data_IF_998416634766
#
_entry.id   IF_998416634766
#
_cell.length_a   1.000
_cell.length_b   1.000
_cell.length_c   1.000
_cell.angle_alpha   90.00
_cell.angle_beta   90.00
_cell.angle_gamma   90.00
#
_symmetry.space_group_name_H-M   'P 1'
#
loop_
_entity.id
_entity.type
_entity.pdbx_description
1 polymer ?
#
# COMPACT_ATOMS: atom_id res chain seq x y z
N UNK A 1 -60.42 -27.24 12.73
CA UNK A 1 -60.02 -26.60 13.06
C UNK A 1 -58.37 -26.75 12.72
N UNK A 2 -57.47 -25.79 11.58
CA UNK A 2 -56.23 -25.60 11.04
C UNK A 2 -55.38 -24.95 11.71
N UNK A 3 -54.35 -25.09 12.37
CA UNK A 3 -53.52 -24.76 12.42
C UNK A 3 -52.28 -24.82 11.94
N UNK A 4 -52.13 -23.09 10.98
CA UNK A 4 -50.82 -23.06 10.42
C UNK A 4 -49.54 -23.07 11.43
N UNK A 5 -48.52 -23.92 11.49
CA UNK A 5 -47.49 -23.65 11.72
C UNK A 5 -46.39 -22.61 10.56
N UNK A 6 -46.05 -21.22 10.75
CA UNK A 6 -45.95 -20.44 10.15
C UNK A 6 -43.78 -21.24 10.89
N UNK A 7 -43.29 -21.11 9.70
CA UNK A 7 -41.63 -22.19 9.64
C UNK A 7 -40.85 -20.06 9.22
N UNK A 8 -40.32 -19.73 10.01
CA UNK A 8 -39.45 -18.45 10.78
C UNK A 8 -38.29 -18.75 9.96
N UNK A 9 -37.98 -18.58 8.62
CA UNK A 9 -36.19 -18.82 8.19
C UNK A 9 -35.45 -17.72 8.44
N UNK A 10 -35.13 -17.67 9.12
CA UNK A 10 -33.56 -17.16 9.78
C UNK A 10 -32.93 -16.72 8.74
N UNK A 11 -32.65 -15.81 7.93
CA UNK A 11 -31.82 -15.60 6.58
C UNK A 11 -30.19 -15.02 7.74
N UNK A 12 -29.59 -15.89 7.81
CA UNK A 12 -28.15 -15.43 8.30
C UNK A 12 -27.14 -14.59 7.38
N UNK A 13 -27.31 -13.77 7.30
CA UNK A 13 -26.73 -12.55 6.45
C UNK A 13 -25.40 -12.77 6.60
N UNK A 14 -24.35 -13.72 6.14
CA UNK A 14 -23.01 -13.45 5.75
C UNK A 14 -22.48 -11.85 5.33
N UNK A 15 -22.01 -10.94 6.25
CA UNK A 15 -21.29 -10.20 5.97
C UNK A 15 -19.83 -10.32 5.67
N UNK A 16 -19.61 -10.53 4.30
CA UNK A 16 -18.37 -10.77 3.91
C UNK A 16 -17.67 -9.31 4.36
N UNK A 17 -16.64 -9.25 5.38
CA UNK A 17 -15.96 -8.10 5.32
C UNK A 17 -14.86 -8.26 4.01
N UNK A 18 -14.96 -7.75 2.61
CA UNK A 18 -14.28 -7.77 1.63
C UNK A 18 -13.29 -6.51 2.09
N UNK A 19 -11.74 -7.16 2.42
CA UNK A 19 -10.87 -6.56 2.77
C UNK A 19 -10.96 -5.32 1.26
N UNK A 20 -11.01 -4.33 1.19
CA UNK A 20 -11.15 -3.51 0.49
C UNK A 20 -9.85 -2.99 0.20
N UNK A 21 -9.29 -3.94 -1.41
CA UNK A 21 -8.54 -3.64 -1.90
C UNK A 21 -8.91 -2.16 -2.91
N UNK A 22 -7.38 -1.30 -2.27
CA UNK A 22 -7.69 -0.11 -2.79
C UNK A 22 -8.39 0.19 -3.77
N UNK A 23 -9.31 0.95 -4.16
CA UNK A 23 -9.59 0.91 -5.26
C UNK A 23 -8.89 1.57 -6.43
N UNK A 24 -9.13 0.77 -7.93
CA UNK A 24 -7.73 1.52 -8.71
C UNK A 24 -8.42 3.17 -8.87
N UNK A 25 -6.76 3.78 -8.85
CA UNK A 25 -7.02 5.23 -8.88
C UNK A 25 -7.47 5.40 -10.40
N UNK A 26 -8.93 6.16 -10.26
CA UNK A 26 -9.54 6.18 -11.71
C UNK A 26 -9.11 6.80 -12.92
N UNK A 27 -7.53 7.58 -12.49
CA UNK A 27 -6.87 8.76 -13.51
C UNK A 27 -5.88 7.70 -13.72
N UNK A 28 -5.31 6.82 -13.48
CA UNK A 28 -4.14 6.73 -13.76
C UNK A 28 -4.45 5.39 -14.96
N UNK A 29 -3.39 5.14 -16.23
CA UNK A 29 -3.07 4.07 -17.06
C UNK A 29 -3.47 2.85 -16.09
N UNK A 30 -3.70 1.80 -16.76
CA UNK A 30 -4.53 0.72 -15.86
C UNK A 30 -3.07 -0.44 -15.69
N UNK A 31 -2.05 -0.34 -16.21
CA UNK A 31 -0.87 -0.89 -15.73
C UNK A 31 -0.13 -0.73 -14.99
N UNK A 32 -0.21 0.92 -14.96
CA UNK A 32 0.70 1.27 -13.53
C UNK A 32 -0.71 1.04 -12.65
N UNK A 33 -2.27 1.38 -12.31
CA UNK A 33 -2.86 1.19 -11.56
C UNK A 33 -2.77 -0.15 -11.18
N UNK A 34 -2.36 -1.03 -11.44
CA UNK A 34 -2.52 -2.42 -11.14
C UNK A 34 -1.26 -2.54 -10.53
N UNK A 35 -0.08 -1.95 -10.57
CA UNK A 35 1.16 -1.81 -10.26
C UNK A 35 1.40 -1.54 -8.93
N UNK A 36 0.28 -0.24 -8.75
CA UNK A 36 0.22 0.44 -7.19
C UNK A 36 -0.46 -0.61 -6.49
N UNK A 37 -1.42 -1.37 -6.87
CA UNK A 37 -2.44 -1.83 -6.21
C UNK A 37 -1.69 -2.97 -5.22
N UNK A 38 -0.74 -3.59 -6.74
CA UNK A 38 0.40 -4.81 -6.44
C UNK A 38 1.24 -4.39 -5.02
N UNK A 39 2.05 -2.97 -5.36
CA UNK A 39 2.81 -2.51 -4.55
C UNK A 39 2.47 -2.28 -2.78
N UNK A 40 1.13 -1.73 -2.74
CA UNK A 40 0.44 -1.50 -1.59
C UNK A 40 0.10 -3.32 -0.70
N UNK A 41 -0.26 -3.84 -1.67
CA UNK A 41 -0.73 -5.08 -0.60
C UNK A 41 0.45 -5.57 -0.84
N UNK A 42 1.70 -5.89 -1.33
CA UNK A 42 3.25 -6.44 -1.49
C UNK A 42 3.71 -5.56 0.20
N UNK A 43 3.39 -4.54 0.17
CA UNK A 43 3.28 -3.70 1.49
C UNK A 43 3.18 -4.31 2.89
N UNK A 44 1.84 -4.78 2.64
CA UNK A 44 0.64 -5.03 3.57
C UNK A 44 1.23 -6.73 4.65
N UNK A 45 1.41 -7.32 3.06
CA UNK A 45 1.68 -8.60 2.94
C UNK A 45 3.09 -9.05 3.43
N UNK A 46 4.23 -8.20 3.59
CA UNK A 46 5.56 -8.56 3.71
C UNK A 46 5.72 -9.30 2.71
N UNK A 47 5.20 -9.32 1.34
CA UNK A 47 5.61 -10.45 -0.05
C UNK A 47 6.91 -9.43 -0.40
N UNK A 48 8.12 -10.13 -0.34
CA UNK A 48 9.37 -9.25 -0.44
C UNK A 48 9.78 -9.70 -2.28
N UNK A 49 9.01 -11.13 -2.63
CA UNK A 49 9.11 -11.34 -3.82
C UNK A 49 8.25 -10.19 -5.16
N UNK A 50 7.34 -9.52 -4.61
CA UNK A 50 6.33 -8.90 -5.25
C UNK A 50 7.31 -7.17 -5.10
N UNK A 51 7.60 -7.18 -3.55
CA UNK A 51 8.47 -5.75 -3.39
C UNK A 51 9.76 -6.21 -4.60
N UNK A 52 10.85 -6.64 -4.63
CA UNK A 52 11.35 -7.26 -5.30
C UNK A 52 11.29 -6.56 -7.25
N UNK A 53 9.92 -7.43 -7.34
CA UNK A 53 9.26 -6.91 -8.67
C UNK A 53 9.26 -5.46 -9.00
N UNK A 54 8.43 -4.77 -8.21
CA UNK A 54 7.72 -3.34 -8.45
C UNK A 54 8.97 -2.50 -8.00
N UNK A 55 9.61 -2.75 -7.11
CA UNK A 55 10.87 -1.77 -7.05
C UNK A 55 12.42 -1.92 -8.37
N UNK A 56 12.50 -0.75 -8.46
CA UNK A 56 13.58 -0.41 -9.79
C UNK A 56 15.04 -1.44 -8.90
N UNK A 57 16.22 -1.67 -9.64
CA UNK A 57 17.73 -2.00 -8.91
C UNK A 57 17.97 -0.79 -8.19
N UNK A 58 18.00 -0.03 -9.00
CA UNK A 58 18.62 1.28 -8.70
C UNK A 58 17.58 2.49 -7.59
N UNK A 59 16.77 1.55 -6.93
CA UNK A 59 15.60 2.25 -6.22
C UNK A 59 16.52 3.29 -4.85
N UNK A 60 15.53 4.22 -4.75
CA UNK A 60 15.86 4.76 -3.68
C UNK A 60 15.38 5.69 -2.55
N UNK A 61 15.22 5.24 -1.31
CA UNK A 61 14.32 6.17 -0.38
C UNK A 61 14.88 7.23 0.53
N UNK A 62 14.50 7.81 0.11
CA UNK A 62 14.67 8.95 1.68
C UNK A 62 13.52 9.30 2.98
N UNK A 63 14.09 8.42 3.68
CA UNK A 63 13.20 7.74 4.91
C UNK A 63 12.79 9.09 6.23
N UNK A 64 11.86 9.15 6.64
CA UNK A 64 11.79 10.44 7.42
C UNK A 64 12.49 10.35 9.02
N UNK A 65 13.32 9.79 8.77
CA UNK A 65 14.76 10.01 9.63
C UNK A 65 15.79 10.78 9.28
N UNK A 66 15.76 11.37 7.63
CA UNK A 66 16.61 11.56 6.79
C UNK A 66 17.76 10.62 6.86
N UNK A 67 17.92 9.36 6.50
CA UNK A 67 18.19 8.36 5.69
C UNK A 67 18.36 7.72 4.52
N UNK A 68 19.00 7.25 3.71
CA UNK A 68 19.17 7.06 2.38
C UNK A 68 19.14 5.21 2.73
N UNK A 69 17.79 4.97 1.73
CA UNK A 69 17.93 3.40 2.19
C UNK A 69 17.85 2.73 0.34
N UNK A 70 18.35 1.62 0.63
CA UNK A 70 18.43 1.44 -0.93
C UNK A 70 16.90 -0.02 -1.11
N UNK A 71 17.02 -1.02 -2.47
CA UNK A 71 15.91 -1.19 -2.61
C UNK A 71 16.13 -2.65 -1.61
N UNK A 72 17.09 -2.80 -0.81
CA UNK A 72 17.40 -4.29 0.05
C UNK A 72 16.53 -4.52 1.44
N UNK A 73 17.18 -2.70 1.61
CA UNK A 73 16.82 -2.04 2.85
C UNK A 73 15.21 -1.82 3.01
N UNK A 74 15.19 -1.43 1.72
CA UNK A 74 13.22 -1.81 1.83
C UNK A 74 12.67 -2.38 2.17
N UNK A 75 13.12 -3.57 1.35
CA UNK A 75 12.35 -5.04 1.61
C UNK A 75 12.30 -5.54 2.70
N UNK A 76 13.68 -5.09 3.19
CA UNK A 76 13.79 -5.89 4.83
C UNK A 76 13.15 -5.09 5.89
N UNK A 77 12.80 -4.40 5.60
CA UNK A 77 11.37 -3.37 6.46
C UNK A 77 10.25 -3.67 6.65
N UNK A 78 9.75 -4.45 5.42
CA UNK A 78 8.58 -4.72 5.61
C UNK A 78 8.75 -6.54 5.22
N UNK A 79 9.83 -7.24 5.39
CA UNK A 79 9.19 -9.04 5.81
C UNK A 79 10.55 -9.27 6.91
N UNK A 80 10.96 -8.38 7.71
CA UNK A 80 11.88 -8.91 8.67
C UNK A 80 10.48 -9.36 9.95
N UNK A 81 11.34 -10.72 10.77
CA UNK A 81 10.61 -11.21 11.70
C UNK A 81 9.93 -9.95 12.42
N UNK A 82 8.33 -10.41 12.86
CA UNK A 82 7.80 -9.46 13.65
C UNK A 82 7.74 -8.18 13.04
N UNK A 83 7.56 -8.04 12.03
CA UNK A 83 6.88 -6.90 11.24
C UNK A 83 5.90 -7.02 10.72
N UNK A 84 4.53 -6.02 10.91
CA UNK A 84 3.73 -6.28 10.18
C UNK A 84 3.19 -4.71 9.86
N UNK A 85 1.99 -4.53 8.81
CA UNK A 85 1.63 -3.39 8.50
C UNK A 85 0.20 -3.27 8.34
N UNK A 86 -0.75 -2.55 9.35
CA UNK A 86 -2.03 -2.67 9.00
C UNK A 86 -3.17 -2.15 7.71
N UNK A 87 -3.95 -2.48 7.57
CA UNK A 87 -4.23 -1.13 6.06
C UNK A 87 -4.58 0.00 6.48
N UNK A 88 -3.96 1.18 5.31
CA UNK A 88 -4.29 2.16 5.78
C UNK A 88 -4.69 2.66 4.27
N UNK A 89 -5.39 4.30 4.31
CA UNK A 89 -5.61 4.88 3.71
C UNK A 89 -5.01 6.24 3.22
N UNK A 90 -4.98 6.81 2.33
CA UNK A 90 -4.18 7.73 1.73
C UNK A 90 -5.39 9.42 1.92
N UNK A 91 -4.38 10.30 2.20
CA UNK A 91 -4.98 11.46 2.66
C UNK A 91 -4.12 12.49 1.67
N UNK A 92 -4.82 13.77 1.21
CA UNK A 92 -4.41 14.29 0.49
C UNK A 92 -3.65 14.08 -0.82
N UNK A 93 -4.50 13.10 -1.66
CA UNK A 93 -3.80 12.42 -2.61
C UNK A 93 -2.84 13.41 -3.45
N UNK A 94 -1.62 12.86 -4.33
CA UNK A 94 -1.45 13.97 -5.25
C UNK A 94 -0.95 12.46 -6.42
N UNK A 95 -1.68 13.08 -7.85
CA UNK A 95 -1.54 11.84 -8.86
C UNK A 95 -0.90 13.02 -9.88
N UNK A 96 0.07 12.62 -10.44
CA UNK A 96 1.07 13.20 -12.05
C UNK A 96 1.01 12.18 -12.28
N UNK A 97 0.98 12.04 -13.82
CA UNK A 97 1.72 11.01 -14.76
C UNK A 97 1.90 11.96 -16.05
N UNK A 98 2.63 10.87 -16.63
CA UNK A 98 3.26 11.27 -17.89
C UNK A 98 3.48 10.11 -18.89
N UNK A 99 3.77 10.43 -19.84
CA UNK A 99 4.22 8.88 -20.72
C UNK A 99 5.87 8.27 -20.25
N UNK A 100 5.54 7.29 -19.99
CA UNK A 100 6.71 6.38 -19.11
C UNK A 100 6.92 6.90 -17.22
N UNK A 101 6.13 7.69 -16.76
CA UNK A 101 6.20 8.40 -15.61
C UNK A 101 5.17 8.55 -14.62
N UNK A 102 5.00 8.58 -13.47
CA UNK A 102 4.22 9.22 -12.34
C UNK A 102 5.02 9.55 -11.34
N UNK A 103 4.30 10.46 -10.55
CA UNK A 103 4.46 10.86 -9.04
C UNK A 103 2.76 10.66 -8.91
N UNK A 104 3.12 9.30 -7.48
CA UNK A 104 2.26 9.49 -6.58
C UNK A 104 2.36 9.39 -5.51
N UNK A 105 1.68 10.52 -4.66
CA UNK A 105 2.15 10.59 -2.89
C UNK A 105 0.47 11.07 -2.09
N UNK A 106 0.52 11.26 -1.07
CA UNK A 106 -0.28 11.76 -0.07
C UNK A 106 0.07 12.07 1.48
N UNK A 107 -0.64 11.86 1.86
CA UNK A 107 -0.92 11.47 3.79
C UNK A 107 -1.12 9.90 4.35
N UNK A 108 -0.26 9.53 4.70
CA UNK A 108 -1.08 7.84 5.56
C UNK A 108 -0.41 8.15 6.75
N UNK A 109 -1.24 7.66 7.81
CA UNK A 109 -0.79 7.13 8.99
C UNK A 109 -1.15 5.69 9.02
N UNK A 110 0.43 5.02 9.22
CA UNK A 110 0.85 3.57 9.63
C UNK A 110 0.78 3.28 10.94
N UNK A 111 0.23 1.89 10.89
CA UNK A 111 0.29 1.06 12.17
C UNK A 111 1.01 -0.03 11.68
N UNK A 112 1.50 -0.96 12.92
CA UNK A 112 2.02 -2.15 12.84
C UNK A 112 2.68 -2.74 13.93
N UNK A 113 3.61 -3.18 13.42
CA UNK A 113 4.83 -3.45 14.04
C UNK A 113 6.32 -3.39 13.39
N UNK A 114 7.39 -3.38 13.64
CA UNK A 114 8.88 -3.32 13.74
C UNK A 114 9.22 -4.26 14.36
N UNK A 115 10.06 -5.27 14.25
CA UNK A 115 10.75 -6.19 15.17
C UNK A 115 9.92 -6.69 16.41
N UNK A 116 8.80 -6.96 15.78
CA UNK A 116 7.82 -6.94 17.16
C UNK A 116 7.48 -5.64 18.05
N UNK A 117 7.50 -4.97 18.04
CA UNK A 117 7.24 -2.61 18.41
C UNK A 117 6.53 -2.76 18.01
N UNK A 118 5.15 -2.44 18.36
CA UNK A 118 3.93 -1.42 17.83
C UNK A 118 4.55 -0.15 17.26
N UNK A 119 4.06 0.32 16.55
CA UNK A 119 4.38 1.62 16.10
C UNK A 119 3.15 1.97 15.48
N UNK A 120 3.18 3.56 15.68
CA UNK A 120 2.04 4.47 14.85
C UNK A 120 2.66 5.67 14.28
N UNK A 121 2.94 6.00 12.96
CA UNK A 121 3.31 7.09 12.18
C UNK A 121 2.51 7.98 10.97
N UNK A 122 2.45 8.70 11.00
CA UNK A 122 1.97 9.81 9.96
C UNK A 122 3.00 10.41 9.02
N UNK A 123 2.99 9.99 8.19
CA UNK A 123 3.89 10.35 6.58
C UNK A 123 3.43 10.93 5.63
N UNK A 124 3.90 12.38 5.32
CA UNK A 124 3.32 12.37 3.59
C UNK A 124 5.09 11.99 3.20
N UNK A 125 4.60 11.43 1.86
CA UNK A 125 5.18 10.71 0.97
C UNK A 125 5.04 10.91 -0.46
N UNK A 126 6.09 10.72 -1.35
CA UNK A 126 5.53 10.84 -2.64
C UNK A 126 6.56 9.49 -3.43
N UNK A 127 5.97 8.66 -4.04
CA UNK A 127 6.34 7.53 -4.88
C UNK A 127 6.60 8.07 -6.20
N UNK A 128 8.04 7.80 -6.79
CA UNK A 128 8.29 8.15 -8.28
C UNK A 128 8.12 6.75 -9.06
N UNK A 129 7.50 6.72 -10.17
CA UNK A 129 7.17 5.40 -10.57
C UNK A 129 7.49 6.17 -12.16
N UNK A 130 8.38 4.81 -13.07
CA UNK A 130 8.74 4.62 -14.03
C UNK A 130 8.75 3.40 -14.94
N UNK A 131 8.13 3.62 -15.84
CA UNK A 131 8.11 2.47 -17.01
C UNK A 131 9.51 2.32 -17.67
N UNK A 132 10.06 1.12 -17.00
CA UNK A 132 11.06 -0.05 -17.93
C UNK A 132 10.91 -1.09 -18.33
N UNK A 133 11.73 -0.75 -19.58
CA UNK A 133 11.03 -2.53 -20.22
C UNK A 133 9.92 -3.18 -19.92
N UNK A 134 8.93 -2.07 -20.50
CA UNK A 134 7.08 -2.35 -20.41
C UNK A 134 6.56 -2.79 -18.66
N UNK A 135 7.40 -2.20 -18.12
CA UNK A 135 7.04 -2.85 -16.78
C UNK A 135 7.03 -1.39 -15.61
N UNK A 136 6.18 -1.18 -14.71
CA UNK A 136 6.09 -0.22 -14.13
C UNK A 136 6.99 -0.54 -12.81
N UNK A 137 7.77 0.36 -12.37
CA UNK A 137 8.93 -0.03 -11.12
C UNK A 137 8.63 1.71 -9.88
N UNK A 138 8.56 1.43 -9.02
CA UNK A 138 9.39 2.77 -8.10
C UNK A 138 10.80 2.90 -8.19
N UNK A 139 10.93 4.02 -8.27
CA UNK A 139 12.37 4.47 -8.67
C UNK A 139 12.95 5.29 -7.75
N UNK A 140 12.14 5.44 -7.38
CA UNK A 140 12.54 6.87 -5.67
C UNK A 140 11.30 7.00 -5.24
N UNK A 141 11.73 6.62 -3.58
CA UNK A 141 10.36 7.35 -2.67
C UNK A 141 11.04 8.32 -1.89
N UNK A 142 10.20 9.15 -1.28
CA UNK A 142 10.41 10.19 -0.56
C UNK A 142 9.42 10.32 0.79
N UNK A 143 9.67 10.28 2.30
CA UNK A 143 8.54 10.17 3.25
C UNK A 143 9.54 11.35 4.47
N UNK A 144 8.07 11.90 4.79
CA UNK A 144 8.58 13.07 6.14
C UNK A 144 6.92 12.75 7.19
N UNK A 145 7.89 13.07 8.30
CA UNK A 145 6.84 13.22 9.23
C UNK A 145 5.75 14.36 8.58
N UNK A 146 4.70 13.88 9.00
CA UNK A 146 3.25 15.01 8.54
C UNK A 146 3.09 15.33 10.13
N UNK A 147 2.43 16.48 10.17
CA UNK A 147 1.60 17.11 11.38
C UNK A 147 0.83 16.54 11.38
N UNK A 148 0.50 16.11 13.19
CA UNK A 148 -1.21 16.04 13.22
C UNK A 148 -1.87 16.78 12.68
N UNK A 149 -3.68 15.97 12.46
CA UNK A 149 -4.69 16.71 12.23
C UNK A 149 -4.63 17.63 12.82
#
# INVERSE_FOLDING_TARGET
MKTATALLALVVAFYARDARATAPHPMLPPALAKAVAEFDRAQMQGDGAALGRLLADDYVLFNSRGLVEDKAAFIHDYTAPGTSMKPFTVEDEVVRHWPGGAVLGGVATLEGTSEGKPYKVRLRFADIWAERDGRWQVVFTEATRAPAP
#
